data_IF_882420056900
#
_entry.id   IF_882420056900
#
_cell.length_a   1.000
_cell.length_b   1.000
_cell.length_c   1.000
_cell.angle_alpha   90.00
_cell.angle_beta   90.00
_cell.angle_gamma   90.00
#
_symmetry.space_group_name_H-M   'P 1'
#
loop_
_entity.id
_entity.type
_entity.pdbx_description
1 polymer ?
#
# COMPACT_ATOMS: atom_id res chain seq x y z
N UNK A 1 1.47 -38.19 -32.79
CA UNK A 1 2.75 -37.27 -31.57
C UNK A 1 2.57 -35.93 -32.92
N UNK A 2 2.62 -35.13 -32.11
CA UNK A 2 2.97 -34.79 -30.67
C UNK A 2 2.03 -33.66 -30.43
N UNK A 3 2.07 -33.90 -28.83
CA UNK A 3 1.17 -33.21 -28.28
C UNK A 3 1.70 -31.62 -27.77
N UNK A 4 1.38 -30.62 -28.53
CA UNK A 4 2.34 -28.83 -27.68
C UNK A 4 1.52 -28.62 -26.41
N UNK A 5 2.96 -29.35 -25.42
CA UNK A 5 2.14 -28.40 -23.97
C UNK A 5 2.72 -27.48 -23.97
N UNK A 6 2.37 -26.09 -23.72
CA UNK A 6 2.33 -24.83 -23.86
C UNK A 6 2.86 -24.59 -22.73
N UNK A 7 4.61 -23.96 -22.23
CA UNK A 7 4.98 -23.31 -21.18
C UNK A 7 4.01 -22.35 -20.43
N UNK A 8 3.41 -22.95 -19.55
CA UNK A 8 2.85 -21.92 -18.68
C UNK A 8 3.69 -21.06 -18.02
N UNK A 9 3.66 -19.78 -18.40
CA UNK A 9 4.84 -18.62 -17.60
C UNK A 9 3.66 -17.87 -16.62
N UNK A 10 3.72 -18.99 -15.16
CA UNK A 10 3.18 -18.31 -14.20
C UNK A 10 4.20 -16.72 -13.89
N UNK A 11 3.85 -16.07 -14.16
CA UNK A 11 4.16 -14.82 -13.47
C UNK A 11 3.20 -15.04 -11.95
N UNK A 12 3.53 -15.16 -11.30
CA UNK A 12 2.56 -14.97 -10.25
C UNK A 12 3.61 -14.29 -8.95
N UNK A 13 4.70 -13.38 -9.88
CA UNK A 13 5.20 -12.85 -8.92
C UNK A 13 4.33 -10.79 -8.27
N UNK A 14 3.20 -11.64 -7.42
CA UNK A 14 2.45 -10.82 -7.06
C UNK A 14 3.18 -9.81 -6.10
N UNK A 15 3.58 -8.46 -6.47
CA UNK A 15 4.34 -7.30 -6.23
C UNK A 15 3.33 -6.41 -5.67
N UNK A 16 3.22 -6.84 -4.25
CA UNK A 16 2.26 -6.55 -3.42
C UNK A 16 2.30 -4.91 -2.98
N UNK A 17 2.10 -4.35 -3.60
CA UNK A 17 1.86 -2.54 -3.75
C UNK A 17 0.86 -1.75 -2.15
N UNK A 18 1.97 -0.97 -1.57
CA UNK A 18 1.44 -0.68 -0.37
C UNK A 18 0.44 0.46 -0.97
N UNK A 19 -1.01 -0.20 -0.21
CA UNK A 19 -1.98 1.11 -0.59
C UNK A 19 -2.19 2.24 0.43
N UNK A 20 -2.30 3.56 0.01
CA UNK A 20 -2.02 4.91 0.80
C UNK A 20 -3.53 4.71 1.50
N UNK A 21 -3.62 4.55 3.08
CA UNK A 21 -4.28 4.95 3.72
C UNK A 21 -5.55 6.45 3.84
N UNK A 22 -5.21 7.11 3.14
CA UNK A 22 -5.88 8.37 2.50
C UNK A 22 -6.55 9.04 0.98
N UNK A 23 -5.95 8.13 0.40
CA UNK A 23 -6.72 8.35 -1.23
C UNK A 23 -6.50 6.68 -1.72
N UNK A 24 -6.40 5.85 -1.32
CA UNK A 24 -6.20 4.28 -1.47
C UNK A 24 -6.39 4.06 -2.86
N UNK A 25 -4.95 5.13 -3.15
CA UNK A 25 -4.25 4.31 -3.97
C UNK A 25 -2.78 3.31 -3.82
N UNK A 26 -2.37 2.57 -4.75
CA UNK A 26 -1.15 1.81 -4.52
C UNK A 26 -0.59 2.66 -5.15
N UNK A 27 0.82 2.80 -4.05
CA UNK A 27 2.26 3.88 -3.99
C UNK A 27 3.16 2.86 -5.49
N UNK A 28 2.89 3.61 -5.98
CA UNK A 28 4.36 3.50 -7.06
C UNK A 28 5.64 3.15 -6.27
N UNK A 29 6.41 2.02 -6.77
CA UNK A 29 7.71 2.13 -6.12
C UNK A 29 8.96 2.89 -6.50
N UNK A 30 8.40 4.11 -7.61
CA UNK A 30 9.18 5.33 -7.86
C UNK A 30 8.13 6.36 -6.78
N UNK A 31 7.52 6.66 -6.98
CA UNK A 31 7.04 7.30 -5.21
C UNK A 31 7.06 7.32 -3.66
N UNK A 32 7.76 8.27 -3.37
CA UNK A 32 8.17 8.41 -1.94
C UNK A 32 7.20 8.14 -0.97
N UNK A 33 6.51 7.08 -1.16
CA UNK A 33 5.65 6.36 0.59
C UNK A 33 6.49 6.37 1.49
N UNK A 34 5.67 6.55 2.60
CA UNK A 34 6.42 6.06 3.74
C UNK A 34 5.72 5.17 4.61
N UNK A 35 5.80 4.41 5.43
CA UNK A 35 5.11 3.67 6.38
C UNK A 35 5.92 3.85 7.57
N UNK A 36 4.65 4.04 8.36
CA UNK A 36 4.96 4.45 10.32
C UNK A 36 4.04 3.51 10.79
N UNK A 37 4.20 3.44 12.25
CA UNK A 37 3.50 2.83 12.76
C UNK A 37 2.36 3.99 13.22
N UNK A 38 0.82 3.33 13.78
CA UNK A 38 -0.16 4.71 14.30
C UNK A 38 0.37 4.78 15.53
N UNK A 39 0.62 6.16 15.93
CA UNK A 39 1.24 6.60 17.17
C UNK A 39 0.49 6.57 18.62
N UNK A 40 -0.96 6.22 17.70
CA UNK A 40 -1.95 6.19 19.37
C UNK A 40 -1.86 4.51 19.63
N UNK A 41 -2.30 3.38 18.76
CA UNK A 41 -2.40 2.19 18.75
C UNK A 41 -0.74 1.02 18.80
N UNK A 42 -0.21 2.12 17.74
CA UNK A 42 1.35 0.83 17.58
C UNK A 42 1.18 -0.08 16.56
N UNK A 43 -0.13 -0.79 16.71
CA UNK A 43 -0.48 -1.78 16.32
C UNK A 43 -0.32 -2.21 14.43
N UNK A 44 -0.89 -0.97 14.07
CA UNK A 44 -0.73 -0.71 12.58
C UNK A 44 -0.01 0.05 11.77
N UNK A 45 0.45 -0.29 10.54
CA UNK A 45 1.16 -0.05 9.54
C UNK A 45 0.28 0.91 8.95
N UNK A 46 0.71 2.13 8.86
CA UNK A 46 -0.45 3.23 7.88
C UNK A 46 1.04 3.26 6.64
N UNK A 47 0.33 3.54 5.55
CA UNK A 47 1.18 3.71 4.49
C UNK A 47 0.79 4.93 3.83
N UNK A 48 1.17 6.25 3.73
CA UNK A 48 1.18 7.40 3.09
C UNK A 48 1.88 8.10 1.93
N UNK A 49 1.17 8.08 0.68
CA UNK A 49 1.96 8.48 -0.60
C UNK A 49 2.42 10.15 -0.20
N UNK A 50 3.21 10.27 -0.93
CA UNK A 50 4.22 11.41 -0.92
C UNK A 50 3.07 13.18 -1.17
N UNK A 51 1.79 12.63 -1.97
CA UNK A 51 0.95 13.43 -2.45
C UNK A 51 -0.03 13.86 -1.34
N UNK A 52 -0.40 12.94 -0.24
CA UNK A 52 -1.57 13.08 0.68
C UNK A 52 -0.60 13.40 2.06
N UNK A 53 0.97 13.45 1.88
CA UNK A 53 1.33 13.93 2.95
C UNK A 53 1.66 15.54 2.69
N UNK A 54 1.81 16.17 2.04
CA UNK A 54 1.72 17.30 1.07
C UNK A 54 0.60 18.08 0.91
N UNK A 55 -0.22 17.37 0.86
CA UNK A 55 -1.90 17.76 1.10
C UNK A 55 -2.10 18.41 2.35
N UNK A 56 -1.70 17.30 3.52
CA UNK A 56 -1.88 16.99 4.61
C UNK A 56 -3.52 16.26 4.74
N UNK A 57 -3.41 15.33 4.33
CA UNK A 57 -4.46 14.86 4.07
C UNK A 57 -5.19 13.73 4.98
N UNK A 58 -6.35 13.74 5.99
CA UNK A 58 -6.75 13.42 6.32
C UNK A 58 -6.68 11.61 6.70
N UNK A 59 -6.50 10.86 7.78
CA UNK A 59 -5.92 10.03 7.28
C UNK A 59 -6.46 8.65 8.87
N UNK A 60 -7.59 7.99 9.03
CA UNK A 60 -7.53 7.12 9.76
C UNK A 60 -7.28 5.97 10.12
N UNK A 61 -7.00 5.29 11.50
CA UNK A 61 -6.76 4.22 12.02
C UNK A 61 -7.50 3.61 11.46
N UNK A 62 -7.21 2.33 11.15
CA UNK A 62 -8.65 1.29 11.28
C UNK A 62 -8.73 0.23 12.55
N UNK A 63 -8.12 0.34 13.75
CA UNK A 63 -7.61 -0.39 15.14
C UNK A 63 -8.31 0.35 15.87
N UNK A 64 -7.95 1.84 15.95
CA UNK A 64 -7.80 2.85 17.17
C UNK A 64 -9.25 3.91 16.92
N UNK A 65 -8.96 4.28 15.08
CA UNK A 65 -9.79 5.30 14.71
C UNK A 65 -9.40 6.73 14.93
N UNK A 66 -8.30 7.02 15.21
CA UNK A 66 -7.22 7.82 15.35
C UNK A 66 -7.60 8.60 13.39
N UNK A 67 -7.85 9.72 13.88
CA UNK A 67 -7.73 10.45 12.31
C UNK A 67 -6.40 11.59 12.63
N UNK A 68 -5.47 11.39 11.71
CA UNK A 68 -4.35 12.30 12.21
C UNK A 68 -4.55 13.14 10.47
N UNK A 69 -3.60 14.20 10.41
CA UNK A 69 -2.85 14.89 9.41
C UNK A 69 -2.22 13.79 8.19
#
# INVERSE_FOLDING_TARGET
MVAATEPKISIEEKTVVPICSSCNRPITPWERGVAFRCPNCGEVIIWRCSKCRKMSVEYKCPKCGFVGP
#
